data_IF_721191612187
#
_entry.id   IF_721191612187
#
_cell.length_a   1.000
_cell.length_b   1.000
_cell.length_c   1.000
_cell.angle_alpha   90.00
_cell.angle_beta   90.00
_cell.angle_gamma   90.00
#
_symmetry.space_group_name_H-M   'P 1'
#
loop_
_entity.id
_entity.type
_entity.pdbx_description
1 polymer ?
#
# COMPACT_ATOMS: atom_id res chain seq x y z
N UNK A 1 17.63 -7.13 -14.23
CA UNK A 1 17.49 -5.75 -13.50
C UNK A 1 18.85 -5.36 -12.86
N UNK A 2 18.73 -3.81 -13.76
CA UNK A 2 20.28 -3.18 -12.81
C UNK A 2 19.59 -3.40 -10.98
N UNK A 3 21.24 -3.13 -10.90
CA UNK A 3 21.00 -4.03 -9.04
C UNK A 3 20.32 -2.74 -8.19
N UNK A 4 19.17 -2.16 -8.11
CA UNK A 4 18.69 -1.53 -7.37
C UNK A 4 19.61 -0.83 -6.09
N UNK A 5 20.08 -1.59 -5.57
CA UNK A 5 21.41 -0.68 -4.73
C UNK A 5 22.38 -0.09 -5.24
N UNK A 6 22.68 0.18 -6.18
CA UNK A 6 23.59 0.88 -7.30
C UNK A 6 23.14 1.97 -8.00
N UNK A 7 21.43 2.40 -7.94
CA UNK A 7 20.82 2.97 -8.45
C UNK A 7 20.86 5.08 -7.63
N UNK A 8 20.95 6.00 -7.85
CA UNK A 8 20.01 6.97 -7.11
C UNK A 8 18.54 7.25 -6.59
N UNK A 9 18.26 7.96 -6.42
CA UNK A 9 16.70 7.58 -5.99
C UNK A 9 15.95 8.20 -7.15
N UNK A 10 16.47 9.23 -8.56
CA UNK A 10 15.77 9.49 -9.10
C UNK A 10 16.10 8.09 -10.42
N UNK A 11 16.82 7.59 -10.33
CA UNK A 11 17.35 6.37 -11.40
C UNK A 11 16.60 5.00 -11.35
N UNK A 12 16.18 5.05 -9.94
CA UNK A 12 15.36 4.10 -9.69
C UNK A 12 13.71 4.16 -9.85
N UNK A 13 13.12 5.83 -9.85
CA UNK A 13 11.99 6.49 -10.44
C UNK A 13 12.03 5.89 -12.03
N UNK A 14 12.85 6.14 -12.58
CA UNK A 14 12.75 6.10 -14.08
C UNK A 14 12.64 4.77 -14.35
N UNK A 15 13.96 3.63 -13.67
CA UNK A 15 13.75 2.00 -13.86
C UNK A 15 12.16 1.63 -14.04
N UNK A 16 11.64 2.06 -12.27
CA UNK A 16 10.50 1.96 -12.69
C UNK A 16 9.06 2.50 -13.74
N UNK A 17 9.33 3.49 -14.01
CA UNK A 17 8.48 4.09 -14.80
C UNK A 17 8.43 3.56 -16.20
N UNK A 18 9.90 3.64 -16.64
CA UNK A 18 10.55 2.78 -18.18
C UNK A 18 9.47 1.14 -17.95
N UNK A 19 9.67 0.64 -16.70
CA UNK A 19 9.29 -1.18 -17.04
C UNK A 19 7.61 -1.06 -16.96
N UNK A 20 7.15 -0.22 -16.08
CA UNK A 20 5.40 0.20 -16.18
C UNK A 20 4.97 0.48 -17.56
N UNK A 21 5.80 1.37 -18.01
CA UNK A 21 5.40 1.93 -19.39
C UNK A 21 5.25 0.68 -21.01
N UNK A 22 6.44 -0.10 -20.58
CA UNK A 22 6.65 -1.81 -21.41
C UNK A 22 5.37 -2.66 -20.78
N UNK A 23 5.60 -2.74 -19.67
CA UNK A 23 4.43 -4.00 -19.34
C UNK A 23 3.02 -3.67 -19.55
N UNK A 24 2.54 -2.32 -19.82
CA UNK A 24 1.42 -1.93 -20.21
C UNK A 24 1.81 -1.43 -21.52
N UNK A 25 2.13 -1.89 -22.27
CA UNK A 25 2.40 -1.70 -23.87
C UNK A 25 2.05 -0.15 -24.44
N UNK A 26 1.96 1.04 -23.53
CA UNK A 26 2.35 2.07 -23.73
C UNK A 26 3.57 2.49 -24.53
N UNK A 27 4.88 2.22 -24.13
CA UNK A 27 6.33 2.38 -25.13
C UNK A 27 7.01 1.29 -25.31
N UNK A 28 7.15 0.95 -26.95
CA UNK A 28 8.23 -0.17 -26.90
C UNK A 28 9.92 0.23 -26.86
N UNK A 29 10.53 -1.30 -26.82
CA UNK A 29 11.75 -1.07 -26.30
C UNK A 29 12.66 -0.53 -27.31
N UNK A 30 11.96 -0.74 -28.61
CA UNK A 30 13.34 0.31 -29.40
C UNK A 30 12.42 1.80 -29.61
N UNK A 31 11.43 1.94 -29.12
CA UNK A 31 11.16 3.43 -29.25
C UNK A 31 12.27 4.21 -28.05
N UNK A 32 12.27 3.34 -26.60
CA UNK A 32 13.20 3.87 -25.41
C UNK A 32 14.53 3.50 -25.70
N UNK A 33 15.02 2.61 -26.64
CA UNK A 33 16.79 2.88 -27.44
C UNK A 33 16.99 4.28 -28.40
N UNK A 34 15.48 4.36 -29.18
CA UNK A 34 16.07 5.50 -30.12
C UNK A 34 15.86 6.88 -29.70
N UNK A 35 15.28 6.62 -28.24
CA UNK A 35 14.54 8.05 -27.77
C UNK A 35 13.46 8.64 -28.51
N UNK A 36 12.95 8.23 -29.37
CA UNK A 36 11.67 8.63 -30.69
C UNK A 36 10.42 7.80 -30.52
N UNK A 37 9.24 8.28 -30.61
CA UNK A 37 7.80 7.83 -30.93
C UNK A 37 8.13 7.14 -32.51
N UNK A 38 8.22 5.54 -32.51
CA UNK A 38 8.47 4.94 -33.59
C UNK A 38 6.73 4.43 -33.80
N UNK A 39 5.73 3.85 -33.26
CA UNK A 39 4.91 3.22 -33.30
C UNK A 39 3.30 4.51 -32.98
N UNK A 40 2.43 4.00 -32.97
CA UNK A 40 1.09 4.94 -32.96
C UNK A 40 0.64 4.63 -31.31
N UNK A 41 0.27 5.74 -30.74
CA UNK A 41 0.04 5.69 -29.42
C UNK A 41 -0.88 4.49 -29.18
N UNK A 42 -1.36 3.71 -27.99
CA UNK A 42 -2.40 3.04 -28.09
C UNK A 42 -3.32 3.75 -27.14
N UNK A 43 -4.82 3.93 -27.60
CA UNK A 43 -5.66 3.78 -27.07
C UNK A 43 -5.45 4.15 -25.31
N UNK A 44 -6.22 4.66 -24.31
CA UNK A 44 -5.97 4.95 -23.14
C UNK A 44 -7.56 5.50 -22.97
N UNK A 45 -8.63 4.51 -21.70
CA UNK A 45 -9.61 4.80 -21.35
C UNK A 45 -9.02 6.35 -20.39
N UNK A 46 -8.50 6.77 -20.37
CA UNK A 46 -8.36 8.17 -19.18
C UNK A 46 -7.53 8.76 -19.62
N UNK A 47 -7.51 9.69 -19.58
CA UNK A 47 -6.41 10.40 -20.19
C UNK A 47 -6.18 11.92 -19.07
N UNK A 48 -5.54 12.28 -18.62
CA UNK A 48 -5.50 13.23 -17.52
C UNK A 48 -4.69 14.49 -18.33
N UNK A 49 -6.01 15.65 -18.68
CA UNK A 49 -5.81 16.75 -19.49
C UNK A 49 -4.81 17.79 -18.80
N UNK A 50 -4.24 18.29 -19.33
CA UNK A 50 -3.19 19.66 -18.70
C UNK A 50 -3.96 20.80 -17.88
N UNK A 51 -4.93 20.77 -18.25
CA UNK A 51 -6.05 21.83 -17.39
C UNK A 51 -6.84 21.13 -16.15
N UNK A 52 -6.60 19.92 -16.21
CA UNK A 52 -7.15 19.08 -15.00
C UNK A 52 -5.92 18.96 -14.28
N UNK A 53 -4.48 19.05 -14.24
CA UNK A 53 -3.79 18.22 -13.52
C UNK A 53 -3.73 19.10 -11.92
N UNK A 54 -4.07 20.13 -11.66
CA UNK A 54 -3.98 21.19 -10.94
C UNK A 54 -4.75 21.00 -10.09
N UNK A 55 -6.21 20.69 -10.39
CA UNK A 55 -7.16 20.50 -9.33
C UNK A 55 -7.07 18.66 -8.97
N UNK A 56 -6.36 18.12 -9.66
CA UNK A 56 -6.59 16.71 -9.65
C UNK A 56 -5.12 16.18 -8.69
N UNK A 57 -4.33 17.25 -8.31
CA UNK A 57 -3.42 17.26 -7.38
C UNK A 57 -3.92 17.92 -6.14
N UNK A 58 -4.79 18.83 -6.03
CA UNK A 58 -5.20 19.88 -4.83
C UNK A 58 -6.28 18.78 -4.64
N UNK A 59 -7.12 17.76 -4.80
CA UNK A 59 -8.04 17.31 -4.63
C UNK A 59 -7.32 15.50 -4.21
N UNK A 60 -6.93 15.26 -4.57
CA UNK A 60 -6.64 13.80 -4.49
C UNK A 60 -7.66 12.86 -5.19
N UNK A 61 -7.33 11.49 -3.95
CA UNK A 61 -8.18 10.74 -4.72
C UNK A 61 -9.25 9.93 -3.09
N UNK A 62 -10.16 10.06 -2.76
CA UNK A 62 -11.05 9.27 -1.69
C UNK A 62 -9.89 7.98 -1.15
N UNK A 63 -9.64 7.55 -0.09
CA UNK A 63 -9.47 6.01 -0.07
C UNK A 63 -10.60 5.47 0.88
N UNK A 64 -11.15 6.04 1.64
CA UNK A 64 -12.75 6.02 2.22
C UNK A 64 -13.84 5.30 1.15
N UNK A 65 -14.43 4.07 1.57
CA UNK A 65 -15.44 3.38 1.16
C UNK A 65 -16.86 2.94 1.57
N UNK A 66 -17.37 2.33 1.24
CA UNK A 66 -18.94 2.03 1.98
C UNK A 66 -18.37 0.97 2.57
N UNK A 67 -18.91 0.68 3.70
CA UNK A 67 -19.17 -0.50 4.80
C UNK A 67 -20.26 -1.40 3.88
N UNK A 68 -20.14 -2.60 3.72
CA UNK A 68 -20.31 -3.79 3.42
C UNK A 68 -21.19 -4.69 4.98
N UNK A 69 -20.14 -4.66 5.47
CA UNK A 69 -20.42 -5.45 6.74
C UNK A 69 -19.71 -4.41 8.22
N UNK A 70 -20.22 -5.19 9.53
CA UNK A 70 -19.55 -4.52 10.33
C UNK A 70 -18.54 -4.76 10.81
N UNK A 71 -17.71 -4.02 11.62
CA UNK A 71 -16.31 -4.12 11.95
C UNK A 71 -16.20 -5.70 12.67
N UNK A 72 -14.85 -6.32 12.55
CA UNK A 72 -14.78 -7.35 13.60
C UNK A 72 -14.07 -7.83 15.08
N UNK A 73 -13.72 -6.52 15.09
CA UNK A 73 -13.10 -6.10 16.27
C UNK A 73 -13.04 -4.82 16.83
N UNK A 74 -13.13 -4.50 18.35
CA UNK A 74 -13.74 -3.51 18.72
C UNK A 74 -12.26 -2.77 19.33
N UNK A 75 -13.26 -1.53 19.90
CA UNK A 75 -12.12 -0.38 20.67
C UNK A 75 -12.05 -1.59 22.24
N UNK A 76 -10.30 -1.94 22.36
CA UNK A 76 -9.77 -2.18 23.80
C UNK A 76 -9.89 -3.95 23.40
N UNK A 77 -10.19 -4.35 22.46
CA UNK A 77 -9.94 -5.86 22.29
C UNK A 77 -8.58 -6.22 21.94
N UNK A 78 -7.75 -7.17 22.16
CA UNK A 78 -6.20 -7.35 21.37
C UNK A 78 -6.70 -8.84 20.37
N UNK A 79 -6.09 -7.75 19.71
CA UNK A 79 -6.16 -8.68 18.31
C UNK A 79 -4.59 -8.73 18.08
N UNK A 80 -3.62 -10.18 16.96
CA UNK A 80 -2.84 -10.60 16.76
C UNK A 80 -2.59 -9.86 15.28
N UNK A 81 -1.04 -9.52 14.85
CA UNK A 81 -1.40 -9.08 13.62
C UNK A 81 -0.59 -10.49 13.06
N UNK A 82 -1.29 -10.69 11.65
CA UNK A 82 -0.45 -11.87 11.08
C UNK A 82 0.07 -12.27 10.53
N UNK A 83 1.20 -13.67 11.09
CA UNK A 83 2.29 -13.91 10.84
C UNK A 83 2.84 -14.13 9.75
N UNK A 84 2.21 -14.71 9.12
CA UNK A 84 2.54 -15.12 7.49
C UNK A 84 3.17 -14.24 6.51
N UNK A 85 4.03 -14.35 5.62
CA UNK A 85 4.66 -13.44 4.57
C UNK A 85 3.56 -13.75 3.40
N UNK A 86 3.85 -12.28 2.68
CA UNK A 86 2.81 -12.36 1.37
C UNK A 86 4.38 -12.02 0.48
N UNK A 87 4.13 -12.55 -0.60
CA UNK A 87 5.04 -12.48 -1.85
C UNK A 87 4.76 -11.31 -2.68
N UNK A 88 3.85 -10.24 -2.25
CA UNK A 88 3.39 -9.24 -2.96
C UNK A 88 3.64 -7.88 -2.01
N UNK A 89 3.48 -6.65 -2.66
CA UNK A 89 3.29 -5.31 -1.63
C UNK A 89 2.34 -5.88 -0.39
N UNK A 90 2.79 -5.61 0.60
CA UNK A 90 1.93 -5.16 2.33
C UNK A 90 1.85 -4.00 3.05
N UNK A 91 1.41 -3.60 3.41
CA UNK A 91 1.39 -2.13 4.45
C UNK A 91 1.87 -3.10 5.69
N UNK A 92 1.50 -3.91 6.10
CA UNK A 92 1.67 -4.65 7.74
C UNK A 92 3.34 -4.45 7.64
N UNK A 93 4.22 -4.19 8.89
CA UNK A 93 5.26 -3.84 8.87
C UNK A 93 5.48 -5.41 9.66
N UNK A 94 6.99 -5.43 9.36
CA UNK A 94 7.54 -6.94 9.67
C UNK A 94 7.72 -6.88 10.90
N UNK A 95 7.80 -5.85 11.85
CA UNK A 95 8.00 -5.99 13.53
C UNK A 95 6.75 -6.67 13.71
N UNK A 96 5.93 -6.13 14.00
CA UNK A 96 4.48 -6.58 14.31
C UNK A 96 3.88 -7.38 14.09
N UNK A 97 4.32 -8.32 13.09
CA UNK A 97 3.83 -9.74 12.82
C UNK A 97 4.24 -11.06 13.77
N UNK A 98 2.81 -11.52 14.08
CA UNK A 98 2.56 -12.32 14.73
C UNK A 98 2.86 -11.71 16.28
N UNK A 99 2.59 -10.68 16.81
CA UNK A 99 2.67 -10.07 17.98
C UNK A 99 1.19 -9.37 17.91
N UNK A 100 1.00 -9.23 19.60
CA UNK A 100 -0.38 -8.78 20.16
C UNK A 100 -0.57 -7.95 20.29
N UNK A 101 -1.50 -6.88 20.03
CA UNK A 101 -1.89 -5.51 20.46
C UNK A 101 -3.45 -5.05 20.34
N UNK A 102 -3.85 -3.74 21.21
CA UNK A 102 -4.79 -3.66 21.18
C UNK A 102 -5.29 -2.24 20.44
N UNK A 103 -6.79 -2.86 19.43
CA UNK A 103 -7.33 -1.86 18.90
C UNK A 103 -7.65 -0.39 20.14
N UNK A 104 -7.04 0.32 19.19
CA UNK A 104 -7.66 1.82 20.20
C UNK A 104 -8.57 2.43 18.96
N UNK A 105 -8.28 2.62 17.53
CA UNK A 105 -9.63 3.13 17.11
C UNK A 105 -9.88 2.33 15.79
N UNK A 106 -11.10 2.91 15.31
CA UNK A 106 -11.43 2.60 13.85
C UNK A 106 -12.24 3.53 12.99
N UNK A 107 -11.06 3.27 12.03
CA UNK A 107 -11.02 4.39 10.95
C UNK A 107 -12.30 4.42 9.97
N UNK A 108 -12.82 3.54 9.83
CA UNK A 108 -13.75 3.04 9.06
C UNK A 108 -13.45 2.17 8.02
N UNK A 109 -14.14 2.44 6.56
CA UNK A 109 -13.09 1.05 5.93
C UNK A 109 -12.64 1.80 4.21
N UNK A 110 -11.50 1.65 4.13
CA UNK A 110 -10.85 1.90 3.19
C UNK A 110 -9.95 1.42 2.10
N UNK A 111 -9.81 1.77 1.40
CA UNK A 111 -8.92 0.93 -0.01
C UNK A 111 -8.30 -0.20 0.50
N UNK A 112 -7.88 -1.49 0.39
CA UNK A 112 -7.18 -2.26 0.86
C UNK A 112 -6.04 -2.30 -0.17
N UNK A 113 -4.74 -1.81 0.90
CA UNK A 113 -3.84 -1.69 -0.29
C UNK A 113 -3.15 -2.99 -1.19
N UNK A 114 -3.23 -4.10 0.00
CA UNK A 114 -2.37 -5.08 -0.93
C UNK A 114 -3.27 -5.57 -2.46
N UNK A 115 -4.69 -5.84 -2.48
CA UNK A 115 -5.62 -5.86 -3.33
C UNK A 115 -5.20 -4.64 -4.53
N UNK A 116 -4.96 -3.18 -3.61
CA UNK A 116 -5.11 -2.36 -5.09
C UNK A 116 -3.78 -2.02 -5.60
N UNK A 117 -2.27 -2.73 -5.26
CA UNK A 117 -1.30 -3.23 -5.54
C UNK A 117 -1.10 -3.94 -6.85
N UNK A 118 -2.06 -4.82 -6.44
CA UNK A 118 -1.88 -5.91 -7.16
C UNK A 118 -3.13 -5.69 -8.38
N UNK A 119 -3.74 -4.51 -8.74
CA UNK A 119 -4.54 -4.23 -9.33
C UNK A 119 -5.94 -5.11 -9.57
N UNK A 120 -6.30 -5.67 -8.33
CA UNK A 120 -7.61 -6.24 -8.04
C UNK A 120 -8.77 -5.03 -7.68
N UNK A 121 -9.94 -5.62 -7.88
CA UNK A 121 -11.22 -5.15 -7.70
C UNK A 121 -11.44 -3.98 -6.54
N UNK A 122 -11.27 -2.81 -6.35
CA UNK A 122 -11.86 -2.17 -4.69
C UNK A 122 -12.30 -2.87 -3.92
N UNK A 123 -11.92 -3.75 -3.08
CA UNK A 123 -12.91 -3.78 -2.20
C UNK A 123 -12.06 -3.27 -1.05
N UNK A 124 -12.81 -2.59 -0.43
CA UNK A 124 -12.72 -1.93 1.12
C UNK A 124 -13.09 -2.51 2.26
N UNK A 125 -11.67 -2.49 2.87
CA UNK A 125 -11.85 -3.40 4.12
C UNK A 125 -11.88 -2.22 5.74
N UNK A 126 -12.05 -2.69 6.74
CA UNK A 126 -12.10 -2.01 7.88
C UNK A 126 -10.44 -2.01 8.47
N UNK A 127 -10.23 -0.43 8.29
CA UNK A 127 -8.95 0.12 9.08
C UNK A 127 -8.96 0.40 10.47
N UNK A 128 -8.23 0.27 11.55
CA UNK A 128 -7.81 -0.22 12.67
C UNK A 128 -6.27 0.32 13.22
N UNK A 129 -6.75 1.37 13.66
CA UNK A 129 -5.04 1.59 14.71
C UNK A 129 -5.23 0.49 16.28
N UNK A 130 -3.75 -0.27 15.32
CA UNK A 130 -3.30 -1.04 16.86
C UNK A 130 -1.90 -0.81 17.31
N UNK A 131 -2.04 -0.24 19.03
CA UNK A 131 -1.53 -0.53 19.75
C UNK A 131 -0.74 -1.27 20.26
N UNK A 132 0.85 -1.57 20.45
CA UNK A 132 1.38 -2.40 20.45
C UNK A 132 2.90 -1.95 21.27
N UNK A 133 3.18 -3.14 22.48
CA UNK A 133 4.04 -2.59 23.42
C UNK A 133 5.40 -3.10 22.41
N UNK A 134 6.48 -1.81 22.62
CA UNK A 134 7.66 -2.08 22.17
C UNK A 134 8.45 -3.17 23.22
N UNK A 135 8.17 -3.13 24.47
CA UNK A 135 8.96 -3.83 24.93
C UNK A 135 9.13 -5.76 24.23
N UNK A 136 7.60 -5.56 24.02
CA UNK A 136 7.13 -6.76 23.53
C UNK A 136 7.77 -7.42 21.95
N UNK A 137 7.56 -5.89 21.04
CA UNK A 137 7.92 -5.99 19.62
C UNK A 137 9.61 -5.66 19.82
N UNK A 138 10.42 -5.11 20.35
CA UNK A 138 11.90 -5.68 20.48
C UNK A 138 12.56 -6.07 21.35
N UNK A 139 11.90 -7.03 22.53
CA UNK A 139 12.61 -7.68 23.51
C UNK A 139 13.67 -6.79 24.07
N UNK A 140 13.03 -5.25 24.75
CA UNK A 140 13.35 -4.62 25.63
C UNK A 140 12.31 -4.31 26.57
N UNK A 141 12.55 -4.82 28.08
CA UNK A 141 11.77 -4.71 28.49
C UNK A 141 11.90 -3.68 29.73
N UNK A 142 12.79 -3.34 29.56
CA UNK A 142 12.73 -2.22 30.48
C UNK A 142 12.06 -0.33 29.22
N UNK A 143 12.00 -0.77 27.93
CA UNK A 143 10.48 -0.18 27.13
C UNK A 143 8.95 0.52 27.99
N UNK A 144 9.00 1.60 27.94
CA UNK A 144 7.46 1.78 28.38
C UNK A 144 6.90 2.38 27.00
N UNK A 145 7.62 2.02 26.03
CA UNK A 145 7.26 3.06 24.53
C UNK A 145 5.81 2.15 23.97
N UNK A 146 4.68 2.80 23.33
CA UNK A 146 3.79 2.50 22.71
C UNK A 146 4.04 2.46 21.21
N UNK A 147 3.81 1.50 20.23
CA UNK A 147 3.77 1.80 18.98
C UNK A 147 2.61 1.84 18.25
N UNK A 148 2.19 2.66 17.60
CA UNK A 148 0.77 2.71 17.09
C UNK A 148 0.62 2.46 15.49
N UNK A 149 0.01 1.21 14.82
CA UNK A 149 0.23 1.08 13.50
C UNK A 149 -1.32 1.08 13.01
N UNK A 150 -1.00 1.41 12.21
CA UNK A 150 -2.55 1.46 11.64
C UNK A 150 -2.85 0.26 10.26
N UNK A 151 -3.51 -0.89 10.66
CA UNK A 151 -3.60 -1.79 10.22
C UNK A 151 -5.10 -2.23 9.94
N UNK A 152 -5.10 -2.67 7.97
CA UNK A 152 -6.58 -3.42 7.53
C UNK A 152 -7.14 -4.73 8.45
N UNK A 153 -8.39 -4.98 8.72
CA UNK A 153 -9.16 -6.14 8.85
C UNK A 153 -7.97 -7.75 8.33
N UNK A 154 -7.99 -7.63 7.20
CA UNK A 154 -6.95 -9.31 7.06
C UNK A 154 -6.00 -9.06 7.22
N UNK A 155 -5.59 -7.75 8.30
CA UNK A 155 -4.04 -8.24 8.74
C UNK A 155 -3.98 -8.13 10.12
N UNK A 156 -5.48 -8.94 10.20
CA UNK A 156 -5.68 -9.24 12.17
C UNK A 156 -6.54 -10.10 12.61
N UNK A 157 -6.12 -10.71 13.43
CA UNK A 157 -6.65 -11.88 13.70
C UNK A 157 -7.19 -11.82 15.66
N UNK A 158 -8.24 -12.72 16.09
CA UNK A 158 -8.62 -12.65 17.25
C UNK A 158 -7.34 -13.42 18.07
N UNK A 159 -6.76 -12.79 19.14
CA UNK A 159 -5.79 -13.21 20.22
C UNK A 159 -6.33 -14.51 20.66
#
# INVERSE_FOLDING_TARGET
>A
MPNYLHLSYYEIWLAALQKLLEERGLVQPDEIAAAQVLHPALPVQRVLQASNVAKVLATGSSTVRESTAPARFAIGQVVRAYAGQVPHHTRLPGYVRGKCGVIERLHGVHVFADDNALGRPDRGHWLYTVVFDAATLFNDPASNVKVSVDAWEPYLEAA
#
